data_IF_451351342437
#
_entry.id   IF_451351342437
#
_cell.length_a   1.000
_cell.length_b   1.000
_cell.length_c   1.000
_cell.angle_alpha   90.00
_cell.angle_beta   90.00
_cell.angle_gamma   90.00
#
_symmetry.space_group_name_H-M   'P 1'
#
loop_
_entity.id
_entity.type
_entity.pdbx_description
1 polymer ?
#
# COMPACT_ATOMS: atom_id res chain seq x y z
N UNK A 1 9.20 15.68 9.52
CA UNK A 1 8.41 15.70 8.48
C UNK A 1 6.81 16.60 8.79
N UNK A 2 6.35 16.68 8.22
CA UNK A 2 4.82 17.78 8.42
C UNK A 2 3.60 16.77 8.28
N UNK A 3 2.82 16.61 9.51
CA UNK A 3 1.83 16.05 9.26
C UNK A 3 0.69 16.44 8.32
N UNK A 4 -0.04 15.11 7.87
CA UNK A 4 -1.04 15.72 6.93
C UNK A 4 -2.08 15.89 7.44
N UNK A 5 -2.38 17.34 7.02
CA UNK A 5 -3.40 18.03 7.75
C UNK A 5 -4.85 17.45 7.73
N UNK A 6 -4.95 16.71 6.67
CA UNK A 6 -6.80 15.73 6.20
C UNK A 6 -7.17 14.94 6.96
N UNK A 7 -5.70 14.35 8.15
CA UNK A 7 -6.28 13.38 9.01
C UNK A 7 -5.92 13.69 10.57
N UNK A 8 -6.22 14.97 10.77
CA UNK A 8 -5.67 15.49 12.07
C UNK A 8 -7.25 15.47 13.26
N UNK A 9 -8.58 15.07 12.45
CA UNK A 9 -9.70 15.24 12.99
C UNK A 9 -9.76 13.50 13.45
N UNK A 10 -9.13 12.57 13.53
CA UNK A 10 -9.19 11.01 13.74
C UNK A 10 -9.91 10.10 13.25
N UNK A 11 -11.09 10.28 12.13
CA UNK A 11 -12.40 10.36 11.71
C UNK A 11 -12.19 9.03 10.13
N UNK A 12 -10.80 8.85 9.46
CA UNK A 12 -11.02 8.27 8.97
C UNK A 12 -10.50 6.82 9.35
N UNK A 13 -12.04 6.01 9.51
CA UNK A 13 -11.85 4.88 9.46
C UNK A 13 -12.06 3.44 8.61
N UNK A 14 -11.99 4.37 6.87
CA UNK A 14 -11.79 3.84 5.91
C UNK A 14 -11.37 4.65 4.81
N UNK A 15 -10.17 4.50 4.08
CA UNK A 15 -9.44 5.35 3.24
C UNK A 15 -10.18 4.07 1.90
N UNK A 16 -10.91 5.68 1.00
CA UNK A 16 -11.56 5.05 -0.18
C UNK A 16 -10.65 5.63 -1.22
N UNK A 17 -9.85 5.09 -2.33
CA UNK A 17 -9.28 5.79 -3.37
C UNK A 17 -10.46 5.67 -4.48
N UNK A 18 -10.51 6.48 -4.86
CA UNK A 18 -11.61 7.08 -5.35
C UNK A 18 -11.21 7.28 -6.73
N UNK A 19 -10.67 6.35 -7.85
CA UNK A 19 -10.14 6.84 -8.98
C UNK A 19 -11.12 7.39 -9.96
N UNK A 20 -11.00 8.54 -9.89
CA UNK A 20 -11.47 9.86 -11.03
C UNK A 20 -11.00 9.81 -12.50
N UNK A 21 -10.21 8.72 -12.72
CA UNK A 21 -9.49 8.92 -14.07
C UNK A 21 -9.79 8.56 -15.18
N UNK A 22 -10.39 8.16 -15.85
CA UNK A 22 -10.42 7.54 -17.60
C UNK A 22 -9.33 7.00 -17.89
N UNK A 23 -7.71 7.64 -17.61
CA UNK A 23 -6.64 7.91 -18.37
C UNK A 23 -5.79 6.16 -17.42
N UNK A 24 -6.30 5.18 -18.02
CA UNK A 24 -5.99 3.62 -17.98
C UNK A 24 -4.74 3.54 -17.75
N UNK A 25 -3.43 4.51 -18.25
CA UNK A 25 -2.01 4.78 -17.86
C UNK A 25 -1.83 5.27 -16.20
N UNK A 26 -2.36 5.28 -15.79
CA UNK A 26 -1.79 5.74 -14.44
C UNK A 26 -2.75 4.53 -13.79
N UNK A 27 -3.52 3.42 -13.89
CA UNK A 27 -3.83 2.61 -13.24
C UNK A 27 -2.62 1.47 -13.86
N UNK A 28 -2.07 1.05 -15.25
CA UNK A 28 -0.88 0.41 -15.60
C UNK A 28 0.16 0.46 -14.35
N UNK A 29 0.72 2.21 -13.97
CA UNK A 29 1.92 2.52 -13.33
C UNK A 29 1.39 2.04 -11.62
N UNK A 30 0.25 1.99 -11.69
CA UNK A 30 0.25 1.81 -10.04
C UNK A 30 0.39 0.27 -9.87
N UNK A 31 -0.20 -0.70 -10.57
CA UNK A 31 0.24 -2.10 -10.85
C UNK A 31 1.62 -2.41 -11.04
N UNK A 32 2.03 -1.77 -12.13
CA UNK A 32 3.58 -2.12 -12.62
C UNK A 32 4.64 -1.95 -11.28
N UNK A 33 4.09 -0.86 -10.01
CA UNK A 33 4.79 -0.57 -8.90
C UNK A 33 4.53 -1.60 -8.32
N UNK A 34 3.47 -1.85 -8.10
CA UNK A 34 3.29 -3.26 -7.15
C UNK A 34 3.59 -4.52 -7.73
N UNK A 35 3.21 -4.60 -8.98
CA UNK A 35 3.81 -6.17 -9.14
C UNK A 35 5.40 -6.16 -9.27
N UNK A 36 6.01 -4.69 -9.00
CA UNK A 36 7.47 -5.02 -9.08
C UNK A 36 7.95 -5.13 -7.52
N UNK A 37 7.07 -4.77 -6.52
CA UNK A 37 7.28 -4.99 -5.18
C UNK A 37 7.25 -6.04 -4.78
N UNK A 38 6.12 -6.63 -5.45
CA UNK A 38 5.79 -8.50 -5.22
C UNK A 38 6.78 -9.33 -5.76
N UNK A 39 7.59 -9.16 -6.48
CA UNK A 39 8.82 -9.93 -7.36
C UNK A 39 9.87 -10.17 -6.19
N UNK A 40 9.93 -9.07 -5.22
CA UNK A 40 11.25 -8.32 -4.93
C UNK A 40 10.36 -8.69 -3.20
N UNK A 41 9.63 -9.13 -2.91
CA UNK A 41 8.70 -9.25 -1.86
C UNK A 41 9.59 -10.27 -0.51
N UNK A 42 9.12 -9.47 0.81
CA UNK A 42 9.51 -10.37 2.10
C UNK A 42 8.06 -11.00 2.43
N UNK A 43 7.71 -12.11 3.15
CA UNK A 43 6.94 -12.55 3.27
C UNK A 43 7.27 -13.19 5.10
N UNK A 44 5.89 -12.67 5.68
CA UNK A 44 5.76 -12.79 7.27
C UNK A 44 4.34 -13.26 7.53
N UNK A 45 4.39 -13.29 8.58
CA UNK A 45 3.35 -13.95 9.55
C UNK A 45 2.91 -12.90 10.71
N UNK A 46 1.36 -12.13 10.37
CA UNK A 46 1.32 -10.90 11.33
C UNK A 46 1.05 -11.39 12.31
N UNK A 47 0.79 -10.72 13.37
CA UNK A 47 0.44 -10.81 14.95
C UNK A 47 -0.76 -11.82 14.84
N UNK A 48 -1.90 -11.65 13.75
CA UNK A 48 -2.93 -12.36 14.07
C UNK A 48 -3.04 -13.48 13.25
N UNK A 49 -2.16 -13.91 12.75
CA UNK A 49 -1.53 -15.50 11.84
C UNK A 49 -1.81 -15.46 10.73
N UNK A 50 -1.99 -14.29 10.12
CA UNK A 50 -1.99 -14.05 8.76
C UNK A 50 -0.82 -13.81 7.82
N UNK A 51 -0.60 -14.99 6.48
CA UNK A 51 0.34 -14.25 5.78
C UNK A 51 0.50 -13.36 5.04
N UNK A 52 1.39 -12.67 5.55
CA UNK A 52 1.42 -11.37 4.45
C UNK A 52 2.79 -11.13 3.99
N UNK A 53 2.85 -9.86 3.23
CA UNK A 53 4.13 -10.00 2.28
C UNK A 53 4.47 -8.39 2.44
N UNK A 54 5.95 -7.96 2.10
CA UNK A 54 6.15 -6.63 2.04
C UNK A 54 7.35 -6.27 0.89
N UNK A 55 7.36 -5.33 0.56
CA UNK A 55 7.58 -4.85 -1.00
C UNK A 55 7.86 -3.20 -0.74
N UNK A 56 9.34 -3.18 -1.64
CA UNK A 56 9.54 -1.84 -1.83
C UNK A 56 8.59 -1.12 -3.70
N UNK A 57 8.39 -0.27 -3.81
CA UNK A 57 7.88 -0.02 -5.30
C UNK A 57 9.14 0.70 -5.92
N UNK A 58 9.41 0.49 -7.56
CA UNK A 58 9.96 1.15 -7.91
C UNK A 58 10.05 3.07 -7.73
N UNK A 59 9.08 3.40 -7.52
CA UNK A 59 8.92 4.92 -6.76
C UNK A 59 9.36 5.48 -5.42
N UNK A 60 9.74 4.08 -4.66
CA UNK A 60 10.61 3.95 -3.28
C UNK A 60 9.63 3.70 -2.15
N UNK A 61 8.23 3.47 -2.26
CA UNK A 61 7.02 3.15 -1.62
C UNK A 61 7.14 2.36 -0.72
N UNK A 62 7.65 1.84 0.22
CA UNK A 62 7.15 0.71 1.02
C UNK A 62 5.38 0.16 1.11
N UNK A 63 5.35 -0.72 0.88
CA UNK A 63 3.94 -1.34 0.91
C UNK A 63 4.02 -2.81 1.19
N UNK A 64 2.85 -3.24 1.68
CA UNK A 64 2.49 -4.67 2.20
C UNK A 64 1.18 -5.43 1.90
N UNK A 65 0.83 -6.35 1.34
CA UNK A 65 -0.21 -7.00 1.20
C UNK A 65 -0.78 -8.68 1.92
N UNK A 66 -1.80 -8.78 2.02
CA UNK A 66 -1.51 -10.45 2.04
C UNK A 66 -1.54 -11.36 0.90
N UNK A 67 -0.96 -12.48 1.37
CA UNK A 67 -0.46 -13.48 0.68
C UNK A 67 -1.86 -14.21 0.00
N UNK A 68 -2.97 -14.57 0.57
CA UNK A 68 -3.74 -14.87 0.60
C UNK A 68 -5.09 -14.31 1.15
N UNK A 69 -6.22 -13.85 0.96
CA UNK A 69 -6.39 -13.71 -0.67
C UNK A 69 -5.60 -11.84 -1.47
N UNK A 70 -5.20 -12.72 -2.88
CA UNK A 70 -3.96 -11.61 -3.07
C UNK A 70 -4.90 -10.29 -3.84
N UNK A 71 -5.77 -10.02 -2.56
CA UNK A 71 -6.70 -8.60 -3.31
C UNK A 71 -6.28 -7.41 -2.66
N UNK A 72 -5.79 -7.20 -1.57
CA UNK A 72 -5.15 -5.91 -1.00
C UNK A 72 -3.71 -5.58 -0.87
N UNK A 73 -3.24 -4.32 -1.40
CA UNK A 73 -2.04 -4.17 -1.14
C UNK A 73 -1.94 -3.00 -0.36
N UNK A 74 -1.50 -2.36 0.53
CA UNK A 74 -1.72 -0.66 1.02
C UNK A 74 -0.03 -0.34 1.00
N UNK A 75 0.11 0.94 1.30
CA UNK A 75 1.41 1.87 0.97
C UNK A 75 2.05 1.55 3.10
N UNK A 76 2.83 1.56 3.23
CA UNK A 76 3.22 1.63 4.47
C UNK A 76 3.98 2.80 4.96
N UNK A 77 3.25 4.29 5.61
CA UNK A 77 3.38 5.40 5.82
C UNK A 77 3.79 5.13 7.31
N UNK A 78 5.47 5.33 7.09
CA UNK A 78 6.10 5.93 8.46
C UNK A 78 5.64 7.16 8.88
N UNK A 79 4.85 7.09 9.75
CA UNK A 79 4.83 7.85 10.82
C UNK A 79 6.74 8.37 11.47
N UNK A 80 6.67 9.56 11.35
CA UNK A 80 7.92 10.10 11.31
C UNK A 80 8.47 9.68 12.63
N UNK A 81 9.65 9.41 12.90
CA UNK A 81 10.24 9.28 14.27
C UNK A 81 10.39 10.81 14.71
#
# INVERSE_FOLDING_TARGET
MQGNSYLARGEAKVILNEVNSSDPSVLNRVKYEVDSAYKNRTEFINKEGRSMWRGKTISGVDVQGYLEPKTTVYPIMKIGE
#
